data_IF_686907107474
#
_entry.id   IF_686907107474
#
_cell.length_a   1.000
_cell.length_b   1.000
_cell.length_c   1.000
_cell.angle_alpha   90.00
_cell.angle_beta   90.00
_cell.angle_gamma   90.00
#
_symmetry.space_group_name_H-M   'P 1'
#
loop_
_entity.id
_entity.type
_entity.pdbx_description
1 polymer ?
#
# COMPACT_ATOMS: atom_id res chain seq x y z
N UNK A 1 -14.26 13.78 -23.78
CA UNK A 1 -13.49 12.93 -22.41
C UNK A 1 -12.44 14.16 -22.14
N UNK A 2 -12.58 13.95 -20.76
CA UNK A 2 -11.87 15.47 -20.06
C UNK A 2 -10.67 14.33 -19.30
N UNK A 3 -9.80 15.45 -19.68
CA UNK A 3 -8.47 14.99 -18.92
C UNK A 3 -8.73 15.50 -17.78
N UNK A 4 -9.15 14.44 -16.58
CA UNK A 4 -8.96 15.07 -15.15
C UNK A 4 -7.13 15.20 -15.15
N UNK A 5 -6.83 16.28 -15.15
CA UNK A 5 -5.57 16.61 -14.13
C UNK A 5 -5.78 16.56 -12.70
N UNK A 6 -5.23 15.22 -12.20
CA UNK A 6 -5.14 15.29 -10.74
C UNK A 6 -4.12 16.32 -10.21
N UNK A 7 -4.63 17.76 -9.63
CA UNK A 7 -3.80 18.70 -9.39
C UNK A 7 -3.39 18.28 -7.58
N UNK A 8 -2.70 17.81 -7.51
CA UNK A 8 -1.83 17.79 -6.00
C UNK A 8 -2.21 19.24 -5.46
N UNK A 9 -2.92 19.71 -4.44
CA UNK A 9 -2.59 20.93 -3.84
C UNK A 9 -2.13 20.75 -2.72
N UNK A 10 -0.95 21.70 -2.85
CA UNK A 10 -0.37 21.91 -1.85
C UNK A 10 0.00 22.79 -0.87
N UNK A 11 -1.07 22.12 0.67
CA UNK A 11 -1.26 23.32 1.57
C UNK A 11 -0.19 24.85 1.44
N UNK A 12 -0.75 25.82 1.10
CA UNK A 12 0.14 27.13 1.14
C UNK A 12 0.54 27.82 1.82
N UNK A 13 0.24 27.21 3.17
CA UNK A 13 1.05 27.60 4.70
C UNK A 13 2.68 27.02 4.74
N UNK A 14 2.91 26.03 3.68
CA UNK A 14 3.92 25.68 3.54
C UNK A 14 4.81 26.28 2.77
N UNK A 15 5.61 27.22 3.32
CA UNK A 15 6.62 27.89 2.01
C UNK A 15 7.77 27.51 2.03
N UNK A 16 8.46 27.55 0.75
CA UNK A 16 9.04 26.81 -0.15
C UNK A 16 10.81 26.64 1.17
N UNK A 17 11.19 27.63 1.32
CA UNK A 17 12.01 27.64 2.83
C UNK A 17 11.82 26.64 3.80
N UNK A 18 10.98 26.57 4.47
CA UNK A 18 10.47 25.13 5.57
C UNK A 18 10.48 23.89 4.82
N UNK A 19 10.46 24.35 3.80
CA UNK A 19 10.01 22.65 3.32
C UNK A 19 11.89 21.92 2.73
N UNK A 20 12.71 23.47 2.32
CA UNK A 20 14.12 23.15 1.84
C UNK A 20 14.64 23.04 3.41
N UNK A 21 14.57 23.35 4.51
CA UNK A 21 15.15 23.24 5.86
C UNK A 21 14.72 21.82 6.26
N UNK A 22 14.00 21.35 6.37
CA UNK A 22 13.55 20.19 6.85
C UNK A 22 14.12 18.76 6.10
N UNK A 23 14.16 19.23 4.60
CA UNK A 23 14.64 18.14 3.30
C UNK A 23 16.43 18.51 3.63
N UNK A 24 17.39 18.98 4.60
CA UNK A 24 18.51 19.07 5.24
C UNK A 24 18.89 17.79 5.89
N UNK A 25 17.69 17.36 6.73
CA UNK A 25 17.81 15.72 7.22
C UNK A 25 18.21 15.16 5.88
N UNK A 26 19.04 14.18 5.58
CA UNK A 26 19.33 13.56 4.68
C UNK A 26 18.24 12.04 4.81
N UNK A 27 17.38 11.98 5.17
CA UNK A 27 16.21 11.22 5.17
C UNK A 27 15.87 10.61 4.09
N UNK A 28 16.61 9.73 3.35
CA UNK A 28 16.54 8.72 2.22
C UNK A 28 15.52 8.01 2.71
N UNK A 29 14.57 7.65 1.70
CA UNK A 29 13.24 7.14 1.89
C UNK A 29 13.45 5.46 1.80
N UNK A 30 12.86 4.76 3.17
CA UNK A 30 13.36 3.35 2.95
C UNK A 30 12.20 2.46 2.68
N UNK A 31 11.18 3.15 2.57
CA UNK A 31 9.82 2.17 2.13
C UNK A 31 9.11 3.34 1.55
N UNK A 32 8.43 2.56 0.50
CA UNK A 32 7.49 2.62 -0.31
C UNK A 32 6.09 2.28 -0.19
N UNK A 33 4.92 2.53 0.43
CA UNK A 33 3.71 1.75 0.08
C UNK A 33 2.69 2.23 -0.64
N UNK A 34 2.20 1.08 -1.25
CA UNK A 34 1.25 1.43 -2.57
C UNK A 34 0.32 0.98 -1.72
N UNK A 35 -1.14 1.93 -2.18
CA UNK A 35 -2.22 1.99 -1.59
C UNK A 35 -3.35 1.47 -2.33
N UNK A 36 -3.98 0.67 -2.79
CA UNK A 36 -4.62 0.11 -4.18
C UNK A 36 -6.56 -0.43 -3.26
N UNK A 37 -7.67 -0.14 -4.12
CA UNK A 37 -8.65 -0.53 -3.85
C UNK A 37 -8.95 -1.78 -4.31
N UNK A 38 -9.32 -3.13 -3.47
CA UNK A 38 -9.28 -4.52 -3.52
C UNK A 38 -10.31 -4.87 -4.46
N UNK A 39 -11.41 -4.08 -4.41
CA UNK A 39 -12.44 -4.29 -5.27
C UNK A 39 -11.96 -3.57 -7.01
N UNK A 40 -11.17 -3.27 -7.17
CA UNK A 40 -10.51 -3.23 -7.98
C UNK A 40 -9.39 -3.81 -8.84
N UNK A 41 -9.17 -4.67 -7.96
CA UNK A 41 -8.17 -5.83 -8.34
C UNK A 41 -8.90 -7.05 -8.97
N UNK A 42 -8.14 -6.96 -10.81
CA UNK A 42 -9.38 -8.10 -10.91
C UNK A 42 -8.33 -9.62 -10.45
N UNK A 43 -9.47 -10.89 -10.68
CA UNK A 43 -9.00 -12.39 -9.77
C UNK A 43 -8.08 -12.44 -10.57
N UNK A 44 -7.65 -12.63 -11.42
CA UNK A 44 -6.72 -13.06 -12.33
C UNK A 44 -5.36 -12.80 -12.63
N UNK A 45 -5.23 -11.73 -11.52
CA UNK A 45 -4.20 -10.37 -11.58
C UNK A 45 -3.67 -10.19 -13.17
N UNK A 46 -4.60 -10.00 -14.14
CA UNK A 46 -4.35 -9.69 -15.39
C UNK A 46 -4.70 -7.85 -15.56
N UNK A 47 -3.29 -7.72 -15.64
CA UNK A 47 -3.62 -5.84 -16.31
C UNK A 47 -4.72 -5.74 -17.58
N UNK A 48 -4.68 -6.58 -18.32
CA UNK A 48 -5.39 -6.57 -19.88
C UNK A 48 -6.89 -6.38 -19.43
N UNK A 49 -7.27 -6.87 -18.60
CA UNK A 49 -8.76 -6.68 -18.31
C UNK A 49 -9.34 -5.45 -17.50
N UNK A 50 -8.28 -4.86 -17.14
CA UNK A 50 -8.84 -3.50 -16.35
C UNK A 50 -8.21 -2.20 -17.49
N UNK A 51 -8.88 -2.45 -18.50
CA UNK A 51 -8.42 -0.76 -19.47
C UNK A 51 -8.30 0.49 -18.93
N UNK A 52 -8.91 0.69 -18.34
CA UNK A 52 -8.63 2.05 -17.08
C UNK A 52 -8.14 2.15 -16.51
N UNK A 53 -7.30 1.27 -15.37
CA UNK A 53 -6.35 1.15 -14.82
C UNK A 53 -5.22 1.10 -15.38
N UNK A 54 -5.00 0.33 -16.34
CA UNK A 54 -3.76 -0.27 -16.77
C UNK A 54 -2.67 0.41 -16.74
N UNK A 55 -2.57 2.11 -17.06
CA UNK A 55 -1.55 3.02 -16.65
C UNK A 55 -1.18 3.01 -15.36
N UNK A 56 -2.22 3.21 -14.56
CA UNK A 56 -1.56 2.71 -12.91
C UNK A 56 -0.66 1.76 -12.43
N UNK A 57 -1.23 0.71 -12.67
CA UNK A 57 -0.72 -1.09 -12.33
C UNK A 57 0.77 -0.69 -13.07
N UNK A 58 0.79 -0.16 -14.54
CA UNK A 58 1.72 -0.30 -14.80
C UNK A 58 3.31 1.07 -14.57
N UNK A 59 2.71 2.07 -14.28
CA UNK A 59 3.48 3.25 -13.03
C UNK A 59 3.72 2.36 -11.91
N UNK A 60 3.24 1.62 -11.18
CA UNK A 60 3.32 1.08 -9.99
C UNK A 60 4.11 -0.39 -10.29
N UNK A 61 4.44 -0.72 -11.05
CA UNK A 61 5.62 -1.49 -11.47
C UNK A 61 6.82 -0.60 -11.80
N UNK A 62 6.85 -0.17 -12.41
CA UNK A 62 7.72 0.81 -12.69
C UNK A 62 8.43 1.53 -11.39
N UNK A 63 7.77 2.26 -10.34
CA UNK A 63 8.23 2.31 -9.15
C UNK A 63 8.80 1.49 -8.58
N UNK A 64 7.92 -0.15 -8.45
CA UNK A 64 9.03 -1.08 -7.75
C UNK A 64 9.91 -1.76 -8.34
N UNK A 65 10.54 -1.46 -10.05
CA UNK A 65 11.56 -1.54 -10.17
C UNK A 65 12.71 -1.08 -10.11
N UNK A 66 12.06 0.56 -10.04
CA UNK A 66 12.99 1.44 -9.96
C UNK A 66 13.70 2.08 -8.02
N UNK A 67 12.68 1.08 -7.54
CA UNK A 67 12.64 0.82 -5.87
C UNK A 67 13.84 0.03 -5.41
N UNK A 68 13.67 -1.52 -6.59
CA UNK A 68 14.92 -2.33 -6.24
C UNK A 68 16.05 -1.30 -6.13
N UNK A 69 16.39 -1.07 -7.75
CA UNK A 69 17.31 -0.56 -8.09
C UNK A 69 18.01 0.89 -7.15
N UNK A 70 17.36 1.14 -6.20
CA UNK A 70 17.49 2.14 -4.87
C UNK A 70 17.80 1.70 -3.93
N UNK A 71 17.65 0.25 -3.45
CA UNK A 71 17.85 -0.50 -2.62
C UNK A 71 16.41 -0.04 -1.58
N UNK A 72 15.70 0.84 -1.96
CA UNK A 72 14.08 1.01 -1.44
C UNK A 72 13.10 -0.27 -0.95
N UNK A 73 12.11 -0.42 -0.27
CA UNK A 73 11.22 -1.61 0.17
C UNK A 73 10.27 -0.96 -0.60
N UNK A 74 9.30 -1.83 -0.99
CA UNK A 74 8.09 -1.79 -1.46
C UNK A 74 7.24 -2.90 -0.21
N UNK A 75 5.88 -2.27 -0.01
CA UNK A 75 4.60 -3.00 0.71
C UNK A 75 3.43 -2.03 0.08
N UNK A 76 2.83 -2.75 0.29
CA UNK A 76 1.27 -2.30 0.07
C UNK A 76 0.09 -2.67 0.94
N UNK A 77 -1.04 -1.29 0.95
CA UNK A 77 -1.69 -1.97 1.50
C UNK A 77 -3.37 -2.26 0.53
N UNK A 78 -3.69 -3.45 0.82
CA UNK A 78 -5.53 -3.61 -0.19
C UNK A 78 -6.26 -2.99 0.79
N UNK A 79 -7.07 -1.78 0.35
CA UNK A 79 -8.13 -1.34 1.19
C UNK A 79 -9.25 -1.60 1.00
N UNK A 80 -10.45 -1.77 1.38
CA UNK A 80 -12.02 -1.74 1.07
C UNK A 80 -11.99 -3.24 1.16
N UNK A 81 -11.41 -4.42 1.86
CA UNK A 81 -11.23 -5.62 2.16
C UNK A 81 -12.53 -6.74 2.65
N UNK A 82 -13.43 -5.19 3.45
CA UNK A 82 -14.84 -5.50 4.35
C UNK A 82 -16.02 -5.80 2.83
N UNK A 83 -15.65 -4.97 1.74
CA UNK A 83 -16.31 -5.11 0.30
C UNK A 83 -16.34 -6.31 -0.49
N UNK A 84 -15.19 -6.76 -0.13
CA UNK A 84 -15.08 -8.04 -0.95
C UNK A 84 -16.13 -9.85 -0.11
N UNK A 85 -16.13 -9.40 1.05
CA UNK A 85 -16.57 -10.52 1.58
C UNK A 85 -17.18 -10.05 2.85
N UNK A 86 -18.86 -11.04 2.93
CA UNK A 86 -19.61 -10.32 3.61
C UNK A 86 -19.28 -11.23 5.25
N UNK A 87 -18.42 -12.34 5.37
CA UNK A 87 -18.04 -12.70 6.75
C UNK A 87 -17.13 -11.42 6.79
N UNK A 88 -16.30 -10.82 6.36
CA UNK A 88 -15.11 -9.86 6.90
C UNK A 88 -16.25 -8.47 6.98
N UNK A 89 -16.58 -8.23 6.73
CA UNK A 89 -17.78 -6.91 6.59
C UNK A 89 -18.19 -7.34 7.68
N UNK A 90 -18.38 -8.22 8.66
CA UNK A 90 -19.32 -8.37 9.86
C UNK A 90 -18.85 -8.29 10.88
N UNK A 91 -17.85 -9.54 10.27
CA UNK A 91 -16.34 -9.66 11.97
C UNK A 91 -15.13 -9.24 11.12
N UNK A 92 -14.27 -8.66 10.87
CA UNK A 92 -13.03 -7.81 10.35
C UNK A 92 -11.82 -8.88 10.94
N UNK A 93 -12.27 -9.88 11.84
CA UNK A 93 -11.34 -11.02 12.53
C UNK A 93 -11.13 -12.23 11.52
N UNK A 94 -12.08 -11.94 10.48
CA UNK A 94 -12.42 -12.95 9.07
C UNK A 94 -11.48 -12.65 8.08
N UNK A 95 -10.88 -11.42 8.45
CA UNK A 95 -9.92 -10.78 7.13
C UNK A 95 -9.00 -11.76 6.58
N UNK A 96 -8.32 -12.28 7.86
CA UNK A 96 -6.61 -13.26 7.21
C UNK A 96 -7.74 -14.60 6.82
N UNK A 97 -8.74 -14.68 7.34
CA UNK A 97 -9.16 -16.39 6.76
C UNK A 97 -9.96 -16.67 5.33
N UNK A 98 -10.29 -14.83 5.12
CA UNK A 98 -11.13 -15.26 3.65
C UNK A 98 -10.25 -15.42 2.54
N UNK A 99 -10.67 -16.40 2.00
CA UNK A 99 -10.30 -17.29 0.45
C UNK A 99 -10.39 -15.77 -0.69
N UNK A 100 -11.58 -15.05 -0.36
CA UNK A 100 -11.70 -13.95 -1.33
C UNK A 100 -10.50 -12.93 -1.50
N UNK A 101 -10.26 -12.59 -0.02
CA UNK A 101 -8.85 -11.80 0.16
C UNK A 101 -7.57 -11.95 -0.45
N UNK A 102 -7.26 -13.39 0.16
CA UNK A 102 -6.72 -14.30 -0.16
C UNK A 102 -6.15 -14.21 -1.37
N UNK A 103 -6.91 -14.77 -2.79
CA UNK A 103 -7.14 -14.12 -4.05
C UNK A 103 -6.91 -12.46 -4.66
N UNK A 104 -7.10 -11.88 -3.86
CA UNK A 104 -6.94 -10.56 -4.41
C UNK A 104 -5.68 -10.08 -3.85
N UNK A 105 -4.55 -10.77 -2.69
CA UNK A 105 -3.19 -10.26 -2.34
C UNK A 105 -2.72 -10.64 -3.73
N UNK A 106 -3.00 -12.30 -4.02
CA UNK A 106 -2.21 -13.14 -4.63
C UNK A 106 -2.35 -12.49 -6.10
N UNK A 107 -3.40 -11.61 -6.86
CA UNK A 107 -3.89 -11.01 -8.07
C UNK A 107 -2.86 -9.98 -8.16
N UNK A 108 -3.02 -8.76 -7.02
CA UNK A 108 -2.27 -7.54 -6.94
C UNK A 108 -0.59 -8.35 -6.79
N UNK A 109 -0.38 -9.42 -6.19
CA UNK A 109 1.61 -9.42 -6.07
C UNK A 109 1.77 -9.84 -7.15
N UNK A 110 0.90 -10.24 -7.90
CA UNK A 110 1.21 -11.18 -9.71
C UNK A 110 1.50 -9.40 -10.86
N UNK A 111 0.53 -8.45 -10.23
CA UNK A 111 0.52 -7.65 -11.09
C UNK A 111 1.60 -6.52 -10.73
N UNK A 112 2.02 -6.52 -9.73
CA UNK A 112 3.31 -5.22 -9.43
C UNK A 112 4.25 -5.73 -8.96
N UNK A 113 4.29 -6.93 -8.92
CA UNK A 113 5.46 -7.45 -8.26
C UNK A 113 6.13 -7.00 -6.84
N UNK A 114 5.40 -7.27 -6.20
CA UNK A 114 5.72 -7.23 -4.91
C UNK A 114 4.97 -8.20 -4.28
N UNK A 115 6.31 -9.01 -3.02
CA UNK A 115 5.89 -10.51 -2.42
C UNK A 115 4.47 -10.33 -1.28
N UNK A 116 3.78 -11.51 -1.06
CA UNK A 116 2.55 -11.37 -0.57
C UNK A 116 2.66 -11.32 0.65
N UNK A 117 3.65 -11.33 1.57
CA UNK A 117 4.17 -11.52 2.57
C UNK A 117 4.25 -9.72 3.07
N UNK A 118 4.19 -8.86 1.94
CA UNK A 118 4.50 -7.57 2.15
C UNK A 118 3.30 -7.03 1.36
N UNK A 119 2.04 -7.23 1.53
CA UNK A 119 0.76 -6.97 1.32
C UNK A 119 -0.18 -7.09 2.49
N UNK A 120 -0.82 -5.89 2.75
CA UNK A 120 -1.38 -5.89 3.94
C UNK A 120 -2.83 -5.70 3.45
N UNK A 121 -3.86 -6.69 3.54
CA UNK A 121 -5.22 -6.82 3.20
C UNK A 121 -5.54 -5.40 4.90
N UNK A 122 -6.63 -4.33 4.31
CA UNK A 122 -6.93 -3.90 5.38
C UNK A 122 -8.38 -3.41 5.47
N UNK A 123 -9.07 -3.35 6.67
CA UNK A 123 -10.67 -3.10 6.59
C UNK A 123 -10.51 -1.11 6.67
N UNK A 124 -10.87 -0.43 6.01
CA UNK A 124 -11.12 0.99 6.10
C UNK A 124 -12.37 1.50 7.01
N UNK A 125 -11.81 2.05 8.12
CA UNK A 125 -12.72 2.98 8.54
C UNK A 125 -13.70 4.06 7.40
N UNK A 126 -15.27 3.60 7.96
CA UNK A 126 -16.31 3.72 6.67
C UNK A 126 -16.70 5.41 7.13
N UNK A 127 -16.38 5.73 7.87
CA UNK A 127 -17.21 7.29 8.05
C UNK A 127 -18.24 6.63 9.03
N UNK A 128 -19.12 5.54 9.05
CA UNK A 128 -20.17 6.12 9.64
C UNK A 128 -20.02 4.99 11.18
N UNK A 129 -18.67 4.54 11.73
CA UNK A 129 -18.35 4.02 12.63
C UNK A 129 -17.83 5.53 13.72
N UNK A 130 -17.86 5.57 14.42
CA UNK A 130 -17.40 7.19 15.38
C UNK A 130 -15.86 6.92 15.59
N UNK A 131 -15.57 5.46 15.88
CA UNK A 131 -14.02 4.82 16.58
C UNK A 131 -13.76 4.10 15.35
N UNK A 132 -12.36 3.25 14.94
CA UNK A 132 -11.69 2.79 14.69
C UNK A 132 -12.12 1.94 15.29
N UNK A 133 -11.82 0.25 14.87
CA UNK A 133 -11.91 -0.88 16.18
C UNK A 133 -10.19 -1.29 16.40
N UNK A 134 -10.79 -1.66 17.77
CA UNK A 134 -9.27 -2.54 18.05
C UNK A 134 -9.19 -3.13 17.01
N UNK A 135 -9.42 -4.40 16.38
CA UNK A 135 -8.97 -4.86 15.35
C UNK A 135 -8.50 -4.37 13.91
N UNK A 136 -9.34 -3.09 13.46
CA UNK A 136 -8.60 -2.08 13.02
C UNK A 136 -7.45 -1.59 12.92
N UNK A 137 -7.07 -0.88 14.07
CA UNK A 137 -5.72 -0.77 14.62
C UNK A 137 -4.67 -1.67 14.89
N UNK A 138 -5.21 -2.53 14.87
CA UNK A 138 -4.35 -4.12 15.09
C UNK A 138 -3.72 -4.52 13.52
N UNK A 139 -4.77 -4.32 12.63
CA UNK A 139 -4.15 -4.79 11.52
C UNK A 139 -3.07 -3.53 11.36
N UNK A 140 -2.83 -2.36 11.16
CA UNK A 140 -1.97 -1.42 11.00
C UNK A 140 -1.29 -1.46 11.79
N UNK A 141 -0.67 -1.88 12.74
CA UNK A 141 0.26 -2.16 13.88
C UNK A 141 1.22 -3.54 13.29
N UNK A 142 0.70 -4.38 12.79
CA UNK A 142 1.09 -5.72 12.44
C UNK A 142 2.10 -5.07 10.78
N UNK A 143 0.95 -4.22 9.95
CA UNK A 143 1.60 -4.44 9.00
C UNK A 143 2.92 -3.23 8.62
N UNK A 144 2.94 -1.63 10.09
CA UNK A 144 4.00 -0.87 10.68
C UNK A 144 5.00 -1.88 11.19
N UNK A 145 4.97 -3.11 12.08
CA UNK A 145 5.74 -3.46 12.94
C UNK A 145 6.78 -4.51 11.97
N UNK A 146 5.97 -4.99 10.93
CA UNK A 146 6.79 -6.04 9.61
C UNK A 146 7.75 -4.97 8.77
N UNK A 147 7.62 -3.51 8.83
CA UNK A 147 8.12 -2.84 7.60
C UNK A 147 9.42 -2.12 8.81
N UNK A 148 9.00 -1.67 10.19
CA UNK A 148 10.05 -1.87 11.09
C UNK A 148 11.50 -2.65 10.95
N UNK A 149 11.03 -3.74 10.94
CA UNK A 149 12.22 -5.25 11.47
C UNK A 149 12.46 -5.54 9.93
N UNK A 150 11.66 -5.02 8.72
CA UNK A 150 12.36 -5.28 7.32
C UNK A 150 13.69 -3.84 7.05
N UNK A 151 13.45 -3.03 7.75
CA UNK A 151 14.23 -2.21 7.77
C UNK A 151 15.27 -1.90 8.45
N UNK A 152 15.15 -2.60 9.98
CA UNK A 152 16.08 -3.12 11.11
C UNK A 152 17.05 -3.92 9.86
N UNK A 153 16.42 -5.11 9.84
CA UNK A 153 17.60 -6.31 9.19
C UNK A 153 18.50 -5.64 8.12
N UNK A 154 17.59 -4.80 6.92
CA UNK A 154 18.73 -3.62 6.41
C UNK A 154 19.80 -3.17 6.33
N UNK A 155 19.62 -2.60 7.98
CA UNK A 155 20.54 -1.79 8.50
C UNK A 155 21.65 -2.64 8.90
N UNK A 156 21.82 -3.85 9.45
CA UNK A 156 22.31 -4.56 10.23
C UNK A 156 23.36 -4.96 8.51
N UNK A 157 22.71 -5.36 7.43
CA UNK A 157 23.47 -5.93 6.65
C UNK A 157 24.27 -5.15 5.69
N UNK A 158 24.20 -3.45 6.00
CA UNK A 158 24.60 -2.45 5.20
C UNK A 158 26.04 -2.03 6.22
N UNK A 159 26.05 -2.57 7.50
CA UNK A 159 27.06 -2.15 8.42
C UNK A 159 27.96 -3.69 8.19
N UNK A 160 27.90 -4.71 8.01
CA UNK A 160 28.57 -6.22 7.76
C UNK A 160 29.54 -5.87 6.29
N UNK A 161 29.06 -4.96 5.51
CA UNK A 161 30.11 -5.16 4.42
C UNK A 161 30.95 -3.76 4.22
#
# INVERSE_FOLDING_TARGET
AGNEQVTIQMDPSITDCEWNERTKVKSKASYIFFVADATKIPDDGNLNSIESHRTIYTNLHQIRRLSFEMNIRVAAFLTMCDKLDKEVYHDVSNLYCSKTVERKVKAFSKMVDVPEERIFPIVNYSGKETEATEMMMMQMLIALKQCVEDITAMNVDSKNK
#
